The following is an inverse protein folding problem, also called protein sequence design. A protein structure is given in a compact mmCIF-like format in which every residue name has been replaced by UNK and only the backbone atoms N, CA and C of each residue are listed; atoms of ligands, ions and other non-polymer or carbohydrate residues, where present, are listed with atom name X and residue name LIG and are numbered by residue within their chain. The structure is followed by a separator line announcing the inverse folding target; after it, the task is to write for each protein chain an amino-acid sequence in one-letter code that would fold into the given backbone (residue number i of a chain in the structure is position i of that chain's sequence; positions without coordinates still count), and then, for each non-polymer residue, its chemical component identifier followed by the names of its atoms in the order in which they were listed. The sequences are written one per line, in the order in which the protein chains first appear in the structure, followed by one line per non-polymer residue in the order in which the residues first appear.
data_IF_350103945895
#
_entry.id   IF_350103945895
#
_cell.length_a   1.000
_cell.length_b   1.000
_cell.length_c   1.000
_cell.angle_alpha   90.00
_cell.angle_beta   90.00
_cell.angle_gamma   90.00
#
_symmetry.space_group_name_H-M   'P 1'
#
loop_
_entity.id
_entity.type
_entity.pdbx_description
1 polymer ?
#
# COMPACT_ATOMS: atom_id res chain seq x y z
N UNK A 1 14.84 -18.54 32.69
CA UNK A 1 14.73 -18.47 31.37
C UNK A 1 13.44 -17.83 31.23
N UNK A 2 11.88 -18.14 32.08
CA UNK A 2 10.58 -17.77 31.48
C UNK A 2 10.67 -16.21 31.67
N UNK A 3 11.14 -15.94 33.27
CA UNK A 3 11.07 -14.25 33.42
C UNK A 3 11.77 -13.20 32.77
N UNK A 4 13.15 -13.87 32.30
CA UNK A 4 14.24 -12.82 31.91
C UNK A 4 13.42 -12.76 30.05
N UNK A 5 13.03 -14.00 29.75
CA UNK A 5 11.98 -13.71 28.20
C UNK A 5 10.28 -12.75 28.12
N UNK A 6 9.93 -13.06 29.38
CA UNK A 6 8.59 -12.06 29.50
C UNK A 6 9.41 -10.53 29.74
N UNK A 7 10.32 -10.31 30.16
CA UNK A 7 11.28 -9.19 30.68
C UNK A 7 11.63 -8.37 29.57
N UNK A 8 12.31 -9.48 28.96
CA UNK A 8 12.38 -8.58 27.45
C UNK A 8 11.30 -7.97 26.47
N UNK A 9 10.16 -9.72 26.35
CA UNK A 9 9.10 -9.30 25.62
C UNK A 9 8.39 -8.03 25.67
N UNK A 10 7.94 -7.27 27.35
CA UNK A 10 7.42 -6.36 27.57
C UNK A 10 8.17 -5.24 27.36
N UNK A 11 9.31 -5.42 27.01
CA UNK A 11 10.08 -3.71 27.09
C UNK A 11 10.44 -3.86 24.80
N UNK A 12 10.49 -5.23 24.20
CA UNK A 12 10.20 -4.51 23.06
C UNK A 12 8.89 -4.59 22.94
N UNK A 13 7.54 -4.50 23.43
CA UNK A 13 6.50 -4.06 23.52
C UNK A 13 6.28 -2.79 23.23
N UNK A 14 6.97 -2.13 24.60
CA UNK A 14 6.63 -1.11 24.54
C UNK A 14 7.81 0.03 23.79
N UNK A 15 8.55 -0.78 22.98
CA UNK A 15 9.54 0.06 22.21
C UNK A 15 8.40 -0.21 20.81
N UNK A 16 7.73 -0.79 20.41
CA UNK A 16 7.11 -0.81 19.40
C UNK A 16 5.77 -0.20 19.08
N UNK A 17 5.35 -0.23 20.62
CA UNK A 17 4.09 0.91 20.85
C UNK A 17 4.51 2.16 20.60
N UNK A 18 5.68 2.92 21.29
CA UNK A 18 6.06 3.98 21.42
C UNK A 18 6.71 4.54 19.63
N UNK A 19 6.99 3.30 19.01
CA UNK A 19 7.45 3.66 17.72
C UNK A 19 6.37 3.53 16.99
N UNK A 20 5.03 3.21 16.90
CA UNK A 20 4.14 3.13 16.00
C UNK A 20 3.45 4.11 16.36
N UNK A 21 3.42 4.52 17.61
CA UNK A 21 2.92 6.11 18.16
C UNK A 21 3.32 7.05 17.28
N UNK A 22 5.07 7.10 17.61
CA UNK A 22 6.14 8.29 16.55
C UNK A 22 5.21 8.09 15.31
N UNK A 23 5.48 7.34 14.50
CA UNK A 23 5.25 6.71 13.00
C UNK A 23 4.04 7.26 12.65
N UNK A 24 3.06 7.08 13.28
CA UNK A 24 1.58 7.45 13.19
C UNK A 24 1.38 8.58 13.48
N UNK A 25 2.04 9.57 14.30
CA UNK A 25 1.79 10.78 14.65
C UNK A 25 2.58 11.33 13.45
N UNK A 26 3.68 11.01 13.29
CA UNK A 26 4.55 11.59 11.82
C UNK A 26 3.66 11.87 10.71
N UNK A 27 2.56 10.39 10.08
CA UNK A 27 2.52 10.24 8.94
C UNK A 27 1.09 11.32 8.99
N UNK A 28 0.31 11.02 9.93
CA UNK A 28 -0.83 11.94 10.06
C UNK A 28 -0.92 13.44 9.84
N UNK A 29 0.45 13.73 10.43
CA UNK A 29 0.88 15.14 10.06
C UNK A 29 0.98 15.59 8.70
N UNK A 30 1.67 14.28 8.06
CA UNK A 30 2.21 14.72 6.56
C UNK A 30 1.29 14.62 5.82
N UNK A 31 0.17 13.52 5.92
CA UNK A 31 -0.82 13.25 5.70
C UNK A 31 -2.12 14.53 5.95
N UNK A 32 -2.08 15.39 6.95
CA UNK A 32 -2.52 16.65 6.96
C UNK A 32 -2.60 17.56 5.78
N UNK A 33 -1.03 18.03 6.21
CA UNK A 33 -0.28 18.89 5.13
C UNK A 33 -0.92 18.74 3.69
N UNK A 34 -0.88 17.36 3.49
CA UNK A 34 -1.11 17.05 1.84
C UNK A 34 -2.86 17.17 1.78
N UNK A 35 -3.44 16.80 2.48
CA UNK A 35 -5.02 17.09 2.73
C UNK A 35 -5.43 18.66 2.37
N UNK A 36 -4.54 19.78 3.24
CA UNK A 36 -4.81 21.09 3.43
C UNK A 36 -4.75 21.59 1.69
N UNK A 37 -4.07 20.86 0.76
CA UNK A 37 -3.95 21.51 -0.54
C UNK A 37 -5.24 20.88 -1.63
N UNK A 38 -6.26 20.02 -0.54
CA UNK A 38 -7.31 19.56 -1.49
C UNK A 38 -8.67 20.19 -0.58
N UNK A 39 -8.27 21.36 0.06
CA UNK A 39 -9.89 21.91 0.80
C UNK A 39 -10.60 22.81 -0.04
N UNK A 40 -11.85 22.53 -0.16
CA UNK A 40 -12.78 23.26 -0.92
C UNK A 40 -14.12 24.03 0.38
N UNK A 41 -14.51 24.52 -0.48
CA UNK A 41 -16.08 24.96 0.08
C UNK A 41 -16.85 23.73 1.14
N UNK A 42 -16.79 22.45 0.69
CA UNK A 42 -17.14 21.68 1.35
C UNK A 42 -16.16 20.42 1.87
N UNK A 43 -15.14 20.88 1.41
CA UNK A 43 -14.04 19.95 2.31
C UNK A 43 -13.10 20.92 3.15
N UNK A 44 -13.56 21.48 4.23
CA UNK A 44 -12.89 21.74 5.22
C UNK A 44 -11.92 21.46 6.35
N UNK A 45 -10.58 21.81 6.71
CA UNK A 45 -9.88 21.59 7.56
C UNK A 45 -10.09 20.94 8.52
N UNK A 46 -11.68 20.60 9.43
CA UNK A 46 -12.26 20.01 10.16
C UNK A 46 -12.65 18.28 9.60
N UNK A 47 -13.09 18.82 7.93
CA UNK A 47 -13.61 17.29 7.26
C UNK A 47 -12.25 16.64 6.81
N UNK A 48 -11.05 17.10 6.99
CA UNK A 48 -9.90 16.75 6.62
C UNK A 48 -8.89 15.74 8.09
N UNK A 49 -9.46 16.52 9.12
CA UNK A 49 -9.12 16.21 10.48
C UNK A 49 -9.83 15.31 10.37
N UNK A 50 -10.56 15.00 10.08
CA UNK A 50 -11.97 13.48 10.69
C UNK A 50 -11.66 12.52 9.58
N UNK A 51 -11.09 12.62 8.38
CA UNK A 51 -10.53 11.87 7.36
C UNK A 51 -9.17 10.80 7.97
N UNK A 52 -7.94 11.86 8.36
CA UNK A 52 -6.68 11.30 9.26
C UNK A 52 -7.56 10.29 10.18
N UNK A 53 -8.26 11.03 11.27
CA UNK A 53 -8.83 10.07 12.24
C UNK A 53 -9.46 8.37 11.33
N UNK A 54 -9.93 8.16 10.51
CA UNK A 54 -10.29 6.86 9.77
C UNK A 54 -9.30 6.73 9.11
N UNK A 55 -8.24 7.44 8.59
CA UNK A 55 -7.02 6.73 8.30
C UNK A 55 -6.15 5.83 9.22
N UNK A 56 -6.24 6.16 10.37
CA UNK A 56 -5.49 5.99 11.61
C UNK A 56 -5.00 4.52 11.39
N UNK A 57 -6.18 3.54 11.43
CA UNK A 57 -6.17 1.96 11.08
C UNK A 57 -5.10 1.52 9.73
N UNK A 58 -5.39 2.17 9.08
CA UNK A 58 -4.29 2.14 7.61
C UNK A 58 -3.27 2.54 8.04
N UNK A 59 -2.98 3.62 8.65
CA UNK A 59 -1.10 4.08 8.36
C UNK A 59 -0.36 3.39 9.84
N UNK A 60 -1.37 2.94 10.88
CA UNK A 60 -0.65 1.85 11.82
C UNK A 60 -0.39 0.32 11.03
N UNK A 61 -1.58 -0.12 10.30
CA UNK A 61 -1.41 -1.32 9.85
C UNK A 61 -0.24 -1.35 8.41
N UNK A 62 0.33 -0.34 7.69
CA UNK A 62 0.89 0.04 7.19
C UNK A 62 2.33 0.29 7.50
N UNK A 63 2.68 0.74 8.70
CA UNK A 63 3.99 1.34 9.35
C UNK A 63 4.13 -0.47 10.13
N UNK A 64 3.28 -0.62 10.08
CA UNK A 64 3.92 -2.00 11.43
C UNK A 64 5.20 -2.82 11.20
N UNK A 65 5.69 -3.01 9.93
CA UNK A 65 6.60 -3.96 10.05
C UNK A 65 7.96 -2.52 10.14
N UNK A 66 7.86 -1.82 10.29
CA UNK A 66 9.06 -0.84 10.24
C UNK A 66 8.69 0.17 11.77
N UNK A 67 7.78 -0.39 12.76
CA UNK A 67 7.56 -0.24 14.05
C UNK A 67 7.95 -1.06 14.58
N UNK A 68 7.88 -2.52 14.18
CA UNK A 68 8.81 -3.87 14.72
C UNK A 68 9.89 -3.38 15.07
N UNK A 69 11.07 -3.43 13.25
CA UNK A 69 12.34 -2.76 13.76
C UNK A 69 12.59 -1.89 14.45
N UNK A 70 12.52 -0.55 14.48
CA UNK A 70 12.37 0.44 15.44
C UNK A 70 12.07 0.27 16.83
N UNK A 71 11.04 -0.27 17.35
CA UNK A 71 10.89 -1.23 18.50
C UNK A 71 11.39 -1.90 18.62
N UNK A 72 11.72 -2.83 18.47
CA UNK A 72 12.75 -3.60 18.53
C UNK A 72 14.42 -2.76 18.95
N UNK A 73 14.99 -2.17 18.12
CA UNK A 73 16.42 -1.27 18.43
C UNK A 73 16.28 -0.66 19.72
N UNK A 74 14.82 0.54 19.84
CA UNK A 74 14.85 1.23 21.16
C UNK A 74 14.74 0.04 22.34
N UNK A 75 13.95 -0.43 22.29
CA UNK A 75 13.94 -1.69 23.71
C UNK A 75 14.72 -2.51 23.91
N UNK A 76 15.26 -3.25 22.69
CA UNK A 76 16.46 -4.23 22.82
C UNK A 76 17.89 -3.03 23.22
N UNK A 77 17.76 -1.41 22.59
CA UNK A 77 18.48 -0.46 22.33
C UNK A 77 18.66 0.06 24.10
N UNK A 78 17.27 0.13 24.81
CA UNK A 78 17.67 0.56 26.13
C UNK A 78 17.73 -0.66 27.18
N UNK A 79 17.87 -2.03 26.87
CA UNK A 79 18.45 -3.11 27.53
C UNK A 79 20.15 -2.96 27.12
N UNK A 80 20.51 -2.82 26.39
CA UNK A 80 21.74 -2.77 25.95
C UNK A 80 23.07 -1.87 26.30
N UNK A 81 22.33 -0.65 26.60
CA UNK A 81 22.73 0.58 27.08
C UNK A 81 22.67 0.17 28.54
N UNK A 82 21.92 -0.31 29.57
CA UNK A 82 22.05 -0.23 30.88
C UNK A 82 22.98 -1.62 31.39
N UNK A 83 23.42 -2.49 30.13
CA UNK A 83 24.63 -3.58 30.36
C UNK A 83 23.95 -4.96 30.81
N UNK A 84 22.41 -4.55 30.54
CA UNK A 84 21.58 -6.10 31.20
C UNK A 84 22.06 -7.06 30.31
N UNK A 85 22.40 -6.67 28.57
CA UNK A 85 21.72 -8.05 27.69
C UNK A 85 23.41 -8.70 27.66
N UNK A 86 24.60 -8.00 28.48
CA UNK A 86 25.57 -8.31 29.10
C UNK A 86 25.86 -9.31 29.66
N UNK A 87 24.42 -8.84 30.78
CA UNK A 87 24.10 -9.78 32.05
C UNK A 87 23.70 -10.85 31.58
N UNK A 88 22.55 -10.77 30.93
CA UNK A 88 22.11 -11.81 30.19
C UNK A 88 22.71 -13.30 29.44
N UNK A 89 23.84 -12.33 28.49
CA UNK A 89 24.07 -13.42 28.00
C UNK A 89 25.77 -13.86 29.12
N UNK A 90 26.52 -13.55 29.57
CA UNK A 90 27.27 -13.75 30.99
C UNK A 90 25.93 -14.88 31.93
N UNK A 91 25.00 -14.92 32.13
CA UNK A 91 24.20 -16.39 32.63
C UNK A 91 23.91 -17.13 31.17
N UNK A 92 24.25 -17.47 30.60
CA UNK A 92 24.02 -18.44 29.20
C UNK A 92 23.22 -18.03 28.34
N UNK A 93 22.44 -16.74 28.62
CA UNK A 93 21.53 -16.91 26.89
C UNK A 93 22.19 -16.62 25.66
N UNK A 94 22.13 -16.99 24.86
CA UNK A 94 22.06 -17.24 23.45
C UNK A 94 21.89 -15.56 22.56
N UNK A 95 22.64 -15.09 21.55
CA UNK A 95 21.72 -14.04 20.87
C UNK A 95 20.58 -14.52 20.14
N UNK A 96 20.56 -16.04 19.58
CA UNK A 96 19.33 -16.42 19.26
C UNK A 96 18.10 -16.69 20.28
N UNK A 97 18.52 -17.15 21.36
CA UNK A 97 17.53 -16.57 22.97
C UNK A 97 16.57 -15.88 22.85
N UNK A 98 17.30 -14.77 22.46
CA UNK A 98 17.25 -13.20 22.74
C UNK A 98 16.73 -12.52 21.03
N UNK A 99 16.92 -13.32 20.43
CA UNK A 99 16.34 -12.87 19.07
C UNK A 99 15.07 -13.31 19.09
N UNK A 100 14.43 -14.39 19.59
CA UNK A 100 13.20 -15.31 19.84
C UNK A 100 12.51 -14.81 20.61
N UNK A 101 12.88 -13.99 22.05
CA UNK A 101 12.37 -13.53 22.92
C UNK A 101 11.89 -12.37 22.53
N UNK A 102 12.71 -11.64 21.23
CA UNK A 102 11.63 -10.51 20.98
C UNK A 102 10.92 -10.68 19.90
N UNK A 103 11.10 -11.70 18.94
CA UNK A 103 10.22 -12.07 17.86
C UNK A 103 8.88 -12.41 18.09
N UNK A 104 8.76 -13.14 19.21
CA UNK A 104 7.52 -13.45 19.93
C UNK A 104 6.67 -12.52 20.10
N UNK A 105 7.28 -11.54 20.80
CA UNK A 105 5.90 -10.49 21.07
C UNK A 105 5.63 -9.40 20.06
N UNK A 106 6.90 -9.30 18.71
CA UNK A 106 6.64 -8.43 17.36
C UNK A 106 5.77 -9.50 16.95
N UNK A 107 5.76 -11.13 16.35
CA UNK A 107 4.55 -11.28 15.95
C UNK A 107 3.32 -11.35 16.66
N UNK A 108 3.06 -11.37 17.99
CA UNK A 108 1.89 -11.47 18.42
C UNK A 108 1.08 -9.62 18.07
N UNK A 109 2.24 -8.65 18.05
CA UNK A 109 1.25 -7.16 17.47
C UNK A 109 1.10 -7.59 16.12
N UNK A 110 1.95 -7.92 15.22
CA UNK A 110 1.69 -8.30 13.97
C UNK A 110 0.62 -8.61 13.76
N UNK A 111 0.26 -9.77 14.10
CA UNK A 111 -1.01 -10.77 14.38
C UNK A 111 -2.40 -9.88 14.60
N UNK A 112 -2.26 -9.41 15.67
CA UNK A 112 -3.50 -8.36 16.01
C UNK A 112 -3.56 -7.29 14.86
N UNK A 113 -2.16 -6.63 14.06
CA UNK A 113 -2.64 -5.58 13.19
C UNK A 113 -2.75 -6.45 12.27
N UNK A 114 -2.76 -7.69 11.53
CA UNK A 114 -2.94 -7.95 10.66
C UNK A 114 -4.84 -8.27 10.85
N UNK A 115 -5.24 -9.08 12.02
CA UNK A 115 -6.25 -8.88 11.90
C UNK A 115 -7.28 -7.84 12.38
N UNK A 116 -6.99 -6.69 12.71
CA UNK A 116 -7.38 -5.40 12.72
C UNK A 116 -7.60 -4.87 11.46
N UNK A 117 -6.36 -4.84 9.97
CA UNK A 117 -6.36 -5.14 8.79
C UNK A 117 -7.20 -5.54 8.03
N UNK A 118 -7.79 -6.76 8.38
CA UNK A 118 -8.83 -7.56 7.82
C UNK A 118 -10.44 -7.14 8.35
N UNK A 119 -10.57 -7.09 9.82
CA UNK A 119 -11.84 -6.46 10.57
C UNK A 119 -12.20 -5.20 10.43
N UNK A 120 -11.21 -4.12 10.84
CA UNK A 120 -11.62 -2.66 10.71
C UNK A 120 -11.56 -1.83 9.60
N UNK A 121 -10.34 -2.46 9.10
CA UNK A 121 -9.60 -1.45 8.41
C UNK A 121 -11.02 -1.13 6.88
N UNK A 122 -11.40 -2.03 6.33
CA UNK A 122 -12.03 -1.34 5.01
C UNK A 122 -13.39 -0.69 6.01
N UNK A 123 -14.26 -0.61 7.06
CA UNK A 123 -15.23 0.01 7.49
C UNK A 123 -14.59 1.61 7.73
N UNK A 124 -13.75 1.42 8.13
CA UNK A 124 -12.57 2.96 8.54
C UNK A 124 -12.19 3.73 7.32
N UNK A 125 -11.67 2.99 6.06
CA UNK A 125 -11.62 3.23 4.87
C UNK A 125 -12.78 3.68 3.87
N UNK A 126 -13.95 2.91 4.11
CA UNK A 126 -15.49 3.56 3.89
C UNK A 126 -15.76 4.96 3.95
N UNK A 127 -15.51 4.70 5.39
CA UNK A 127 -15.89 6.22 6.17
C UNK A 127 -15.08 7.44 5.91
N UNK A 128 -13.79 7.13 5.84
CA UNK A 128 -12.83 7.86 5.45
C UNK A 128 -13.22 8.78 3.60
N UNK A 129 -13.46 7.64 3.19
CA UNK A 129 -13.95 7.83 1.60
C UNK A 129 -15.02 8.50 1.24
N UNK A 130 -16.05 8.24 2.09
CA UNK A 130 -17.53 9.33 2.17
C UNK A 130 -16.90 10.53 2.85
N UNK A 131 -16.33 10.65 3.10
CA UNK A 131 -15.79 12.07 4.07
C UNK A 131 -15.64 12.84 2.69
N UNK A 132 -14.27 12.15 2.48
CA UNK A 132 -13.26 13.15 1.22
C UNK A 132 -14.33 13.16 0.04
N UNK A 133 -14.74 12.20 -0.54
CA UNK A 133 -15.93 12.37 -1.69
C UNK A 133 -17.24 13.13 -1.45
N UNK A 134 -17.73 13.52 -0.47
CA UNK A 134 -18.83 14.43 0.38
C UNK A 134 -18.45 15.80 0.45
N UNK A 135 -16.77 15.96 0.19
CA UNK A 135 -16.12 17.62 -0.18
C UNK A 135 -15.91 17.71 -0.99
N UNK A 136 -15.06 16.97 -1.92
CA UNK A 136 -14.87 17.54 -2.98
C UNK A 136 -15.90 17.32 -4.24
N UNK A 137 -15.83 18.37 -4.88
CA UNK A 137 -17.19 18.11 -5.82
C UNK A 137 -16.73 17.04 -6.57
N UNK A 138 -16.97 15.85 -6.84
CA UNK A 138 -17.53 14.78 -7.26
C UNK A 138 -16.58 13.63 -8.18
N UNK A 139 -15.59 14.34 -7.98
CA UNK A 139 -14.21 13.72 -9.07
C UNK A 139 -13.58 12.74 -7.76
N UNK A 140 -13.72 11.39 -8.72
CA UNK A 140 -13.31 10.40 -7.88
C UNK A 140 -11.84 9.96 -8.02
N UNK A 141 -11.10 10.20 -9.47
CA UNK A 141 -10.12 10.07 -10.12
C UNK A 141 -9.00 10.39 -9.72
N UNK A 142 -7.55 9.91 -9.53
CA UNK A 142 -6.28 10.35 -9.14
C UNK A 142 -6.23 11.47 -10.13
N UNK A 143 -5.32 12.63 -10.22
CA UNK A 143 -5.13 13.13 -10.87
C UNK A 143 -4.48 13.02 -12.45
N UNK A 144 -3.69 11.94 -12.16
CA UNK A 144 -3.22 11.43 -13.74
C UNK A 144 -4.05 10.26 -14.62
N UNK A 145 -5.77 10.59 -14.09
CA UNK A 145 -6.49 9.79 -15.28
C UNK A 145 -6.39 8.18 -14.64
N UNK A 146 -7.33 7.17 -15.22
CA UNK A 146 -7.46 5.77 -14.50
C UNK A 146 -7.44 5.21 -16.24
N UNK A 147 -6.57 4.28 -16.43
CA UNK A 147 -5.97 3.27 -17.49
C UNK A 147 -7.03 2.01 -17.16
N UNK A 148 -7.15 1.72 -18.86
CA UNK A 148 -7.16 0.22 -18.48
C UNK A 148 -7.79 -0.11 -20.00
N UNK A 149 -7.66 -1.65 -20.24
CA UNK A 149 -7.78 -2.33 -21.60
C UNK A 149 -8.85 -3.26 -21.90
N UNK A 150 -9.62 -2.75 -22.35
CA UNK A 150 -11.14 -3.68 -22.37
C UNK A 150 -10.51 -4.26 -23.85
N UNK A 151 -10.41 -5.35 -24.28
CA UNK A 151 -10.53 -6.40 -25.67
C UNK A 151 -9.04 -5.70 -26.21
N UNK A 152 -9.26 -4.88 -27.69
CA UNK A 152 -7.93 -4.33 -28.16
C UNK A 152 -8.53 -2.60 -28.02
N UNK A 153 -8.93 -2.08 -27.22
CA UNK A 153 -9.17 -0.98 -26.82
C UNK A 153 -8.35 -0.75 -25.55
N UNK A 154 -7.90 0.48 -25.59
CA UNK A 154 -7.21 1.35 -24.33
C UNK A 154 -8.06 2.41 -24.41
N UNK A 155 -8.43 2.29 -22.42
CA UNK A 155 -9.50 3.46 -22.31
C UNK A 155 -8.65 4.75 -21.20
N UNK A 156 -9.02 5.05 -21.47
CA UNK A 156 -8.32 6.72 -20.56
C UNK A 156 -9.61 6.83 -19.91
N UNK A 157 -9.97 7.27 -18.43
CA UNK A 157 -10.97 7.77 -18.18
C UNK A 157 -10.12 9.03 -17.23
N UNK A 158 -10.54 9.96 -17.85
CA UNK A 158 -9.76 11.40 -17.10
C UNK A 158 -10.52 11.71 -15.39
N UNK A 159 -11.82 12.00 -15.66
CA UNK A 159 -12.44 12.39 -14.60
C UNK A 159 -13.67 11.03 -14.42
N UNK A 160 -14.17 10.59 -13.12
CA UNK A 160 -15.40 9.72 -12.66
C UNK A 160 -15.88 10.49 -11.58
N UNK A 161 -17.04 10.72 -11.55
CA UNK A 161 -17.88 11.14 -10.81
C UNK A 161 -18.67 10.34 -9.79
N UNK A 162 -19.32 10.49 -8.68
CA UNK A 162 -19.72 9.46 -7.85
C UNK A 162 -21.25 8.69 -8.36
N UNK A 163 -21.49 10.40 -9.17
CA UNK A 163 -22.79 9.75 -9.62
C UNK A 163 -22.99 8.84 -11.42
N UNK A 164 -21.98 8.97 -11.56
CA UNK A 164 -21.59 7.63 -12.58
C UNK A 164 -21.36 8.34 -14.10
N UNK A 165 -21.22 10.06 -14.19
CA UNK A 165 -20.74 10.61 -15.29
C UNK A 165 -19.45 11.02 -15.07
N UNK A 166 -18.40 10.31 -16.62
CA UNK A 166 -17.33 10.94 -16.89
C UNK A 166 -17.05 11.82 -17.70
N UNK A 167 -15.91 12.17 -17.96
CA UNK A 167 -15.31 13.76 -18.56
C UNK A 167 -13.73 12.62 -18.67
N UNK A 168 -13.43 13.51 -20.05
CA UNK A 168 -11.96 13.09 -20.72
C UNK A 168 -11.64 12.03 -20.53
N UNK A 169 -12.72 11.59 -21.43
CA UNK A 169 -12.25 10.13 -21.93
C UNK A 169 -11.93 9.49 -23.36
N UNK A 170 -10.52 8.89 -23.22
CA UNK A 170 -9.75 8.58 -24.43
C UNK A 170 -9.72 7.01 -24.76
N UNK A 171 -10.38 6.71 -25.95
CA UNK A 171 -10.01 5.55 -26.61
C UNK A 171 -9.42 5.31 -27.28
N UNK A 172 -8.36 4.39 -27.25
CA UNK A 172 -7.09 4.05 -28.44
C UNK A 172 -7.05 2.82 -29.00
N UNK A 173 -7.74 2.49 -29.77
CA UNK A 173 -8.16 1.34 -30.97
C UNK A 173 -6.50 0.40 -31.17
N UNK A 174 -6.47 -0.57 -30.69
CA UNK A 174 -5.06 -0.97 -30.97
C UNK A 174 -5.40 -2.74 -32.13
N UNK A 175 -4.57 -2.39 -33.33
CA UNK A 175 -5.15 -3.57 -34.29
C UNK A 175 -3.95 -3.80 -34.82
N UNK A 176 -3.04 -4.79 -34.71
CA UNK A 176 -1.97 -5.40 -34.67
C UNK A 176 -0.36 -4.99 -34.67
N UNK A 177 -0.72 -4.31 -33.04
CA UNK A 177 0.96 -3.58 -32.44
C UNK A 177 0.71 -1.83 -33.11
N UNK A 178 -0.49 -1.43 -33.76
CA UNK A 178 -0.45 -0.06 -34.57
C UNK A 178 -1.91 0.39 -33.98
N UNK A 179 -2.03 1.94 -33.42
CA UNK A 179 -3.33 2.37 -33.32
C UNK A 179 -3.56 2.54 -34.29
N UNK A 180 -4.95 2.19 -35.10
CA UNK A 180 -5.49 1.99 -35.89
C UNK A 180 -6.71 3.97 -35.49
N UNK A 181 -7.57 4.01 -34.31
CA UNK A 181 -8.10 4.78 -34.01
C UNK A 181 -7.82 5.15 -32.79
N UNK A 182 -8.32 6.47 -32.94
CA UNK A 182 -8.40 7.24 -31.23
C UNK A 182 -10.25 8.53 -31.02
N UNK A 183 -10.35 8.10 -30.08
CA UNK A 183 -11.48 8.75 -29.49
C UNK A 183 -11.29 9.60 -28.53
N UNK A 184 -11.40 10.78 -28.73
CA UNK A 184 -11.45 11.54 -27.41
C UNK A 184 -12.88 12.15 -27.49
N UNK A 185 -13.33 12.19 -26.04
CA UNK A 185 -14.75 12.34 -25.75
C UNK A 185 -14.78 13.06 -24.52
N UNK A 186 -15.60 14.45 -24.27
CA UNK A 186 -15.65 15.33 -23.39
C UNK A 186 -16.45 15.36 -22.34
N UNK A 187 -17.16 14.45 -22.47
CA UNK A 187 -18.27 13.81 -20.96
C UNK A 187 -18.90 12.88 -21.34
N UNK A 188 -19.25 11.55 -20.89
CA UNK A 188 -20.31 10.74 -21.20
C UNK A 188 -21.27 10.52 -20.24
N UNK A 189 -22.55 9.75 -19.99
CA UNK A 189 -23.36 9.60 -19.29
C UNK A 189 -23.49 8.08 -19.81
N UNK A 190 -24.32 7.81 -18.27
CA UNK A 190 -25.05 6.13 -18.86
C UNK A 190 -26.43 6.45 -18.80
N UNK A 191 -27.04 5.45 -19.56
CA UNK A 191 -28.48 5.42 -20.16
C UNK A 191 -28.42 4.23 -19.26
N UNK A 192 -29.31 3.96 -18.19
CA UNK A 192 -29.97 2.88 -17.42
C UNK A 192 -30.90 2.48 -17.92
N UNK A 193 -31.58 2.91 -18.57
CA UNK A 193 -32.51 2.28 -19.36
C UNK A 193 -32.34 0.90 -20.67
N UNK A 194 -31.55 1.94 -21.36
CA UNK A 194 -30.93 1.26 -22.43
C UNK A 194 -29.43 -0.04 -22.27
N UNK A 195 -28.97 0.32 -21.01
CA UNK A 195 -27.53 -0.04 -20.21
C UNK A 195 -26.51 0.12 -21.41
N UNK A 196 -26.51 1.35 -22.09
CA UNK A 196 -25.27 1.92 -22.91
C UNK A 196 -24.49 3.43 -22.14
N UNK A 197 -23.88 3.46 -22.53
CA UNK A 197 -23.01 4.75 -22.42
C UNK A 197 -23.00 5.87 -24.04
N UNK A 198 -23.42 7.20 -23.02
CA UNK A 198 -23.18 8.05 -24.86
C UNK A 198 -22.33 8.90 -24.29
N UNK A 199 -21.60 9.23 -25.27
CA UNK A 199 -20.50 9.78 -25.27
C UNK A 199 -20.50 11.31 -26.19
N UNK A 200 -20.14 12.25 -25.17
CA UNK A 200 -20.68 13.77 -26.04
C UNK A 200 -19.14 14.42 -26.53
N UNK A 201 -19.05 15.37 -27.15
CA UNK A 201 -18.52 16.26 -27.97
C UNK A 201 -17.16 15.22 -27.98
N UNK A 202 -17.47 14.35 -29.22
CA UNK A 202 -16.41 13.54 -29.46
C UNK A 202 -15.90 14.11 -30.55
N UNK A 203 -14.35 13.19 -30.39
CA UNK A 203 -13.69 13.82 -31.90
C UNK A 203 -12.52 12.57 -32.51
N UNK A 204 -13.19 11.93 -33.55
CA UNK A 204 -13.04 10.45 -33.59
C UNK A 204 -11.58 10.82 -34.60
N UNK A 205 -10.54 10.48 -34.56
CA UNK A 205 -9.34 10.44 -35.68
C UNK A 205 -9.21 9.30 -35.95
N UNK A 206 -8.94 8.63 -37.11
CA UNK A 206 -8.55 7.07 -37.96
C UNK A 206 -6.90 7.09 -38.42
N UNK A 207 -6.76 6.44 -38.21
CA UNK A 207 -5.10 6.86 -38.48
C UNK A 207 -5.06 5.52 -39.76
N UNK A 208 -4.86 6.18 -40.68
CA UNK A 208 -4.41 5.34 -41.90
C UNK A 208 -3.23 6.07 -42.65
N UNK A 209 -3.06 5.49 -43.90
CA UNK A 209 -2.63 6.44 -44.93
C UNK A 209 -2.98 8.00 -44.97
N UNK A 210 -3.80 8.18 -44.60
CA UNK A 210 -4.53 9.74 -44.61
C UNK A 210 -4.89 9.75 -43.21
N UNK A 211 -4.70 10.84 -42.52
CA UNK A 211 -5.47 10.77 -41.06
C UNK A 211 -6.83 11.34 -41.19
N UNK A 212 -7.60 11.13 -40.91
CA UNK A 212 -8.88 11.94 -41.12
C UNK A 212 -9.62 11.73 -39.41
N UNK A 213 -10.04 12.82 -39.31
CA UNK A 213 -10.72 13.55 -38.19
C UNK A 213 -12.02 13.71 -38.84
N UNK A 214 -12.97 13.37 -37.32
CA UNK A 214 -14.56 13.60 -37.45
C UNK A 214 -15.00 14.14 -36.05
N UNK A 215 -16.01 15.16 -35.82
CA UNK A 215 -16.64 15.93 -35.11
C UNK A 215 -17.61 15.43 -34.77
N UNK A 216 -18.37 14.85 -33.88
CA UNK A 216 -19.55 14.40 -33.60
C UNK A 216 -20.18 14.85 -32.48
N UNK A 217 -21.34 15.43 -32.03
CA UNK A 217 -21.76 15.49 -31.00
C UNK A 217 -22.47 14.66 -30.01
N UNK A 218 -22.71 13.93 -30.42
CA UNK A 218 -22.62 12.20 -29.74
C UNK A 218 -22.72 11.05 -30.69
N UNK A 219 -22.09 10.28 -29.28
CA UNK A 219 -21.98 8.63 -29.76
C UNK A 219 -22.25 7.92 -29.10
N UNK A 220 -22.96 6.40 -28.95
CA UNK A 220 -22.98 5.67 -28.52
C UNK A 220 -21.77 4.66 -28.15
N UNK A 221 -21.04 4.42 -27.19
CA UNK A 221 -20.17 3.88 -26.84
C UNK A 221 -20.94 2.35 -25.79
N UNK A 222 -20.44 1.48 -26.60
CA UNK A 222 -20.59 -0.37 -26.75
C UNK A 222 -19.27 -0.86 -25.50
N UNK A 223 -19.73 -0.80 -23.89
CA UNK A 223 -18.64 -1.51 -23.44
C UNK A 223 -19.38 -2.15 -22.52
N UNK A 224 -18.58 -3.51 -21.62
CA UNK A 224 -19.28 -3.99 -20.32
C UNK A 224 -19.43 -3.22 -19.56
N UNK A 225 -18.57 -2.28 -19.47
CA UNK A 225 -18.36 -1.70 -18.11
C UNK A 225 -19.75 -0.66 -17.74
N UNK A 226 -20.03 -0.70 -16.33
CA UNK A 226 -21.28 -0.45 -15.94
C UNK A 226 -20.41 1.03 -14.89
N UNK A 227 -21.38 1.70 -14.71
CA UNK A 227 -20.91 2.55 -13.59
C UNK A 227 -20.45 1.84 -11.95
N UNK A 228 -21.63 1.04 -11.79
CA UNK A 228 -21.55 0.59 -10.06
C UNK A 228 -20.10 -0.07 -10.46
N UNK A 229 -19.54 -0.42 -11.31
CA UNK A 229 -18.21 -1.25 -11.76
C UNK A 229 -17.28 -0.15 -11.65
N UNK A 230 -17.31 1.14 -12.17
CA UNK A 230 -16.21 2.05 -12.39
C UNK A 230 -16.38 2.60 -10.71
N UNK A 231 -17.54 3.29 -10.19
CA UNK A 231 -17.51 3.42 -8.98
C UNK A 231 -17.25 2.39 -7.73
N UNK A 232 -17.37 1.70 -8.16
CA UNK A 232 -17.12 0.88 -7.04
C UNK A 232 -15.76 -0.25 -6.78
N UNK A 233 -15.05 -0.47 -7.82
CA UNK A 233 -13.81 -1.93 -8.58
C UNK A 233 -12.89 -1.05 -9.11
N UNK A 234 -12.92 -0.41 -9.75
CA UNK A 234 -11.72 -0.49 -11.03
C UNK A 234 -10.77 1.18 -10.10
N UNK A 235 -11.63 1.87 -8.98
CA UNK A 235 -10.44 2.92 -8.30
C UNK A 235 -9.85 2.40 -6.96
N UNK A 236 -10.32 1.44 -6.79
CA UNK A 236 -10.07 0.95 -5.27
C UNK A 236 -8.15 0.38 -5.69
N UNK A 237 -7.28 1.45 -4.15
CA UNK A 237 -6.27 1.35 -4.06
C UNK A 237 -6.25 -0.36 -3.26
N UNK A 238 -5.55 -1.50 -4.10
CA UNK A 238 -5.40 -2.61 -3.37
C UNK A 238 -5.02 -2.69 -1.84
N UNK A 239 -4.08 -1.63 -1.90
CA UNK A 239 -3.91 -1.60 -0.25
C UNK A 239 -4.56 -1.35 0.71
N UNK A 240 -5.97 -0.69 0.55
CA UNK A 240 -7.12 -0.42 1.16
C UNK A 240 -8.44 -1.71 1.12
N UNK A 241 -7.84 -2.27 0.29
CA UNK A 241 -8.83 -4.02 0.23
C UNK A 241 -8.56 -4.92 1.37
N UNK A 242 -9.40 -5.83 2.37
CA UNK A 242 -8.87 -6.96 2.92
C UNK A 242 -8.48 -8.31 2.12
N UNK A 243 -7.75 -8.91 2.38
CA UNK A 243 -7.34 -10.13 1.78
C UNK A 243 -8.58 -10.96 1.04
N UNK A 244 -9.65 -10.57 1.92
CA UNK A 244 -10.70 -11.52 1.18
C UNK A 244 -11.28 -10.66 -0.14
N UNK A 245 -10.96 -9.66 0.22
CA UNK A 245 -12.16 -8.68 -1.24
C UNK A 245 -10.90 -9.02 -2.08
N UNK A 246 -9.93 -8.95 -1.99
CA UNK A 246 -8.45 -9.02 -2.79
C UNK A 246 -8.67 -10.69 -3.71
N UNK A 247 -9.06 -11.37 -3.24
CA UNK A 247 -8.92 -12.65 -3.61
C UNK A 247 -10.56 -12.76 -4.49
N UNK A 248 -11.51 -12.30 -4.24
CA UNK A 248 -12.62 -12.39 -4.44
C UNK A 248 -12.76 -11.52 -6.01
N UNK A 249 -11.64 -10.17 -5.95
CA UNK A 249 -11.86 -8.77 -6.61
C UNK A 249 -10.59 -10.14 -7.95
N UNK A 250 -9.61 -10.74 -7.48
CA UNK A 250 -8.56 -11.28 -8.41
C UNK A 250 -9.81 -12.24 -9.29
N UNK A 251 -10.50 -13.20 -8.54
CA UNK A 251 -11.32 -14.45 -9.22
C UNK A 251 -12.44 -13.65 -9.98
N UNK A 252 -12.98 -12.73 -10.16
CA UNK A 252 -13.53 -11.74 -10.63
C UNK A 252 -12.67 -11.50 -12.38
N UNK A 253 -11.96 -10.43 -11.88
CA UNK A 253 -11.19 -10.01 -13.15
C UNK A 253 -10.70 -10.91 -14.03
N UNK A 254 -10.16 -11.98 -13.50
CA UNK A 254 -9.51 -13.20 -13.85
C UNK A 254 -10.10 -14.13 -14.66
N UNK A 255 -12.12 -14.11 -14.48
CA UNK A 255 -13.14 -14.58 -15.26
C UNK A 255 -13.23 -13.60 -16.08
N UNK A 256 -13.14 -12.45 -16.45
CA UNK A 256 -13.45 -11.32 -17.49
C UNK A 256 -12.25 -11.06 -18.30
N UNK A 257 -11.28 -11.66 -18.17
CA UNK A 257 -10.01 -11.46 -18.91
C UNK A 257 -9.47 -10.23 -18.92
N UNK A 258 -9.64 -9.80 -17.28
CA UNK A 258 -8.94 -8.57 -17.29
C UNK A 258 -7.83 -8.76 -16.47
N UNK A 259 -6.71 -7.20 -16.56
CA UNK A 259 -5.49 -7.26 -16.07
C UNK A 259 -6.12 -7.02 -14.32
N UNK A 260 -5.27 -7.91 -13.57
CA UNK A 260 -5.19 -8.64 -12.17
C UNK A 260 -4.04 -8.04 -11.38
N UNK A 261 -3.20 -8.20 -12.14
CA UNK A 261 -1.83 -8.02 -11.57
C UNK A 261 -1.51 -6.92 -10.35
N UNK A 262 -2.34 -5.93 -10.41
CA UNK A 262 -2.31 -4.95 -9.51
C UNK A 262 -2.69 -5.51 -7.74
N UNK A 263 -3.66 -6.05 -8.19
CA UNK A 263 -4.31 -6.88 -6.91
C UNK A 263 -3.85 -8.02 -6.28
N UNK A 264 -3.08 -8.98 -7.41
CA UNK A 264 -2.05 -9.90 -6.94
C UNK A 264 -1.52 -9.45 -5.95
N UNK A 265 -0.35 -8.04 -6.54
CA UNK A 265 0.69 -7.54 -6.17
C UNK A 265 -0.03 -7.27 -4.26
N UNK A 266 -0.85 -6.37 -4.60
CA UNK A 266 -1.37 -6.41 -2.97
C UNK A 266 -1.78 -7.30 -1.64
N UNK A 267 -1.91 -8.43 -2.65
CA UNK A 267 -2.41 -9.84 -1.68
C UNK A 267 -1.39 -10.36 -1.30
N UNK A 268 -0.67 -10.79 -1.92
CA UNK A 268 0.86 -11.21 -1.58
C UNK A 268 2.31 -10.24 -0.91
N UNK A 269 1.82 -9.05 -0.89
CA UNK A 269 2.27 -7.93 -0.10
C UNK A 269 1.56 -7.89 1.56
N UNK A 270 0.19 -8.25 1.48
CA UNK A 270 -0.35 -8.22 2.75
C UNK A 270 -0.20 -9.36 3.49
N UNK A 271 0.16 -11.05 2.52
CA UNK A 271 0.16 -12.27 3.26
C UNK A 271 1.48 -12.29 3.43
N UNK A 272 2.54 -11.58 3.14
CA UNK A 272 3.76 -11.79 3.86
C UNK A 272 4.31 -10.18 4.65
N UNK A 273 3.12 -9.35 4.80
CA UNK A 273 3.20 -8.77 6.30
C UNK A 273 4.12 -9.19 7.17
N UNK A 274 3.42 -10.08 7.69
CA UNK A 274 3.91 -10.74 9.12
C UNK A 274 5.70 -11.43 9.15
N UNK A 275 6.29 -11.89 8.11
CA UNK A 275 7.05 -12.36 7.12
C UNK A 275 8.27 -11.01 7.33
N UNK A 276 7.56 -9.97 6.54
CA UNK A 276 8.38 -8.71 6.54
C UNK A 276 8.80 -8.03 7.67
N UNK A 277 7.82 -8.57 8.83
CA UNK A 277 7.90 -8.06 10.13
C UNK A 277 8.82 -8.47 10.79
N UNK A 278 9.34 -9.82 10.61
CA UNK A 278 9.84 -10.83 11.48
C UNK A 278 11.71 -10.70 10.83
N UNK A 279 11.47 -10.49 9.62
CA UNK A 279 12.72 -10.15 9.23
C UNK A 279 13.20 -8.94 9.56
N UNK A 280 12.45 -8.13 9.66
CA UNK A 280 12.93 -6.38 10.28
C UNK A 280 12.98 -6.66 11.56
N UNK A 281 12.54 -7.16 12.20
CA UNK A 281 13.27 -7.76 13.75
C UNK A 281 14.89 -8.63 13.34
N UNK A 282 14.69 -9.67 12.95
CA UNK A 282 16.09 -10.29 13.04
C UNK A 282 17.13 -9.16 12.28
N UNK A 283 17.08 -8.14 11.44
CA UNK A 283 17.85 -7.31 11.28
C UNK A 283 17.71 -6.43 12.18
N UNK A 284 16.80 -5.71 12.83
CA UNK A 284 17.07 -4.55 14.29
C UNK A 284 17.74 -5.40 15.63
N UNK A 285 17.94 -6.69 15.71
CA UNK A 285 18.31 -7.61 16.56
C UNK A 285 19.79 -8.09 16.21
N UNK A 286 20.29 -8.33 14.87
CA UNK A 286 21.56 -8.22 14.50
C UNK A 286 22.07 -6.63 14.39
N UNK A 287 21.66 -5.95 13.95
CA UNK A 287 22.36 -4.38 14.16
C UNK A 287 22.67 -4.21 15.99
N UNK A 288 22.15 -4.34 16.87
CA UNK A 288 22.54 -4.67 18.14
C UNK A 288 23.64 -5.58 18.71
N UNK A 289 23.30 -6.40 17.99
CA UNK A 289 24.49 -7.42 18.36
C UNK A 289 26.08 -7.37 17.58
N UNK A 290 26.00 -6.80 16.33
CA UNK A 290 26.40 -6.38 15.41
C UNK A 290 27.46 -5.39 15.33
N UNK A 291 27.12 -4.34 14.54
CA UNK A 291 27.47 -3.15 14.03
C UNK A 291 27.67 -2.44 14.85
N UNK A 292 26.48 -1.87 15.34
CA UNK A 292 25.89 -0.95 16.14
C UNK A 292 25.94 -1.66 17.95
N UNK A 293 26.88 -2.35 18.29
CA UNK A 293 26.69 -2.39 19.61
C UNK A 293 27.60 -2.04 20.56
N UNK A 294 28.27 -0.87 20.29
CA UNK A 294 29.18 0.18 21.39
C UNK A 294 27.76 1.86 20.94
N UNK A 295 27.35 1.82 19.92
CA UNK A 295 27.02 3.03 19.19
C UNK A 295 25.39 3.22 20.87
N UNK A 296 25.45 4.55 20.77
CA UNK A 296 24.25 5.07 21.57
C UNK A 296 22.97 5.20 20.75
N UNK A 297 21.66 4.81 21.18
CA UNK A 297 20.07 4.67 20.88
C UNK A 297 20.11 5.80 19.39
N UNK A 298 20.69 7.17 19.59
CA UNK A 298 20.11 7.77 18.57
C UNK A 298 20.83 6.95 17.19
N UNK A 299 21.34 6.63 16.95
CA UNK A 299 22.30 6.50 16.36
C UNK A 299 21.64 4.94 15.45
N UNK A 300 21.62 4.16 16.44
CA UNK A 300 20.62 2.87 16.05
C UNK A 300 19.46 3.60 15.52
N UNK A 301 18.91 4.27 16.34
CA UNK A 301 17.35 4.83 15.38
C UNK A 301 17.39 5.29 13.99
N UNK A 302 18.51 5.59 13.82
CA UNK A 302 18.43 6.36 12.42
C UNK A 302 19.14 5.19 11.44
N UNK A 303 19.58 4.11 12.13
CA UNK A 303 20.63 3.29 11.00
C UNK A 303 19.11 2.39 11.11
N UNK A 304 18.10 2.07 12.12
CA UNK A 304 16.46 1.76 12.00
C UNK A 304 15.86 2.52 10.82
N UNK A 305 15.44 3.35 10.91
CA UNK A 305 15.57 4.56 9.93
C UNK A 305 15.43 4.45 8.50
N UNK A 306 16.34 4.76 8.38
CA UNK A 306 17.73 4.48 6.82
C UNK A 306 17.24 2.98 6.64
N UNK A 307 17.44 1.93 7.19
CA UNK A 307 17.03 0.74 6.55
C UNK A 307 15.50 0.34 6.39
N UNK A 308 14.79 1.42 7.02
CA UNK A 308 13.52 1.20 6.35
C UNK A 308 12.89 1.89 5.78
N UNK A 309 13.78 2.86 5.57
CA UNK A 309 13.29 3.42 3.87
C UNK A 309 14.19 2.88 2.66
N UNK A 310 15.00 2.16 2.99
CA UNK A 310 16.20 1.17 2.09
C UNK A 310 14.67 -0.21 1.58
N UNK A 311 14.04 -0.32 2.39
CA UNK A 311 13.17 -1.57 2.69
C UNK A 311 12.20 -1.28 1.77
N UNK A 312 11.25 -0.04 2.03
CA UNK A 312 10.23 0.62 1.44
C UNK A 312 10.61 0.61 0.26
N UNK A 313 11.58 1.64 -0.35
CA UNK A 313 12.19 1.92 -1.61
C UNK A 313 12.14 0.13 -2.16
N UNK A 314 12.66 -0.52 -2.16
CA UNK A 314 12.80 -2.17 -3.01
C UNK A 314 11.91 -2.65 -2.74
N UNK A 315 10.44 -2.36 -1.97
CA UNK A 315 9.71 -3.26 -2.31
C UNK A 315 8.51 -2.10 -3.13
N UNK A 316 9.09 -0.76 -3.23
CA UNK A 316 7.99 0.18 -4.02
C UNK A 316 8.05 -0.12 -5.40
N UNK A 317 10.24 -0.25 -5.59
CA UNK A 317 10.86 -0.61 -7.21
C UNK A 317 9.94 -2.15 -6.96
N UNK A 318 10.00 -3.22 -6.92
CA UNK A 318 10.03 -4.54 -7.10
C UNK A 318 8.60 -4.74 -7.34
N UNK A 319 7.49 -4.27 -6.96
CA UNK A 319 6.13 -3.93 -6.56
C UNK A 319 5.61 -3.76 -8.24
N UNK A 320 6.00 -2.40 -8.79
CA UNK A 320 5.33 -2.04 -9.99
C UNK A 320 6.45 -2.23 -10.97
N UNK A 321 7.70 -3.31 -10.88
CA UNK A 321 8.78 -3.56 -11.78
C UNK A 321 8.32 -4.78 -12.05
N UNK A 322 7.44 -5.86 -11.90
CA UNK A 322 6.54 -6.89 -11.41
C UNK A 322 5.52 -6.69 -12.42
N UNK A 323 4.58 -6.19 -12.20
CA UNK A 323 3.94 -5.51 -13.46
C UNK A 323 4.22 -4.97 -14.93
N UNK A 324 5.19 -4.32 -14.97
CA UNK A 324 5.86 -3.70 -16.18
C UNK A 324 6.73 -5.03 -16.81
N UNK A 325 7.32 -5.79 -15.96
CA UNK A 325 8.21 -6.92 -16.65
C UNK A 325 7.26 -7.90 -16.62
N UNK A 326 6.15 -8.21 -16.11
CA UNK A 326 5.56 -9.49 -16.13
C UNK A 326 6.39 -10.85 -15.53
N UNK A 327 7.09 -10.61 -14.46
CA UNK A 327 7.59 -11.58 -13.18
C UNK A 327 6.62 -11.80 -12.41
N UNK A 328 6.51 -12.58 -12.19
CA UNK A 328 4.88 -12.95 -10.67
C UNK A 328 5.28 -11.99 -9.36
N UNK A 329 4.40 -11.28 -9.04
CA UNK A 329 3.93 -10.38 -8.03
C UNK A 329 4.36 -11.05 -6.60
N UNK A 330 4.23 -12.25 -6.18
CA UNK A 330 4.77 -13.08 -5.32
C UNK A 330 6.76 -13.40 -5.34
N UNK A 331 6.92 -12.67 -6.36
CA UNK A 331 8.20 -12.63 -5.90
C UNK A 331 9.08 -11.34 -5.75
N UNK A 332 8.48 -10.15 -6.44
CA UNK A 332 8.36 -8.79 -6.34
C UNK A 332 8.41 -8.68 -4.72
N UNK A 333 7.13 -9.16 -4.21
CA UNK A 333 6.92 -8.75 -2.75
C UNK A 333 7.78 -9.85 -1.65
N UNK A 334 7.74 -10.92 -1.77
CA UNK A 334 8.98 -11.77 -1.30
C UNK A 334 10.62 -11.36 -1.10
N UNK A 335 11.08 -10.64 -2.19
CA UNK A 335 12.20 -10.11 -2.76
C UNK A 335 13.08 -9.51 -1.40
N UNK A 336 12.52 -8.67 -1.41
CA UNK A 336 12.98 -7.63 -0.22
C UNK A 336 13.00 -8.12 1.20
N UNK A 337 12.22 -9.12 1.50
CA UNK A 337 11.89 -10.16 2.92
C UNK A 337 13.17 -10.83 3.08
N UNK A 338 13.39 -11.27 1.85
CA UNK A 338 14.40 -12.68 1.61
C UNK A 338 15.73 -12.29 1.80
N UNK A 339 16.01 -10.58 1.08
CA UNK A 339 17.22 -9.81 1.39
C UNK A 339 17.40 -9.24 2.66
N UNK A 340 16.70 -8.80 3.47
CA UNK A 340 16.31 -8.77 4.78
C UNK A 340 16.52 -9.71 5.90
N UNK A 341 16.24 -11.24 5.10
CA UNK A 341 16.41 -12.06 6.16
C UNK A 341 17.87 -12.74 5.63
N UNK A 342 18.57 -12.86 4.82
CA UNK A 342 20.09 -13.16 4.60
C UNK A 342 20.92 -12.16 5.35
N UNK A 343 20.54 -10.54 5.10
CA UNK A 343 21.25 -10.26 5.57
C UNK A 343 21.55 -9.60 7.27
N UNK A 344 20.24 -9.81 8.38
CA UNK A 344 19.42 -10.06 9.35
C UNK A 344 20.59 -11.46 9.88
N UNK A 345 20.65 -12.60 9.02
CA UNK A 345 20.95 -13.83 9.27
C UNK A 345 22.36 -13.82 9.61
N UNK A 346 22.99 -13.17 8.16
CA UNK A 346 24.81 -13.13 8.15
C UNK A 346 25.41 -12.34 9.44
N UNK A 347 24.65 -10.77 9.65
CA UNK A 347 25.19 -9.69 10.25
C UNK A 347 25.15 -10.41 12.21
N UNK A 348 23.90 -11.64 12.23
CA UNK A 348 23.86 -12.31 13.49
C UNK A 348 24.33 -13.27 13.76
N UNK A 349 24.92 -14.02 12.88
CA UNK A 349 25.83 -15.27 12.76
C UNK A 349 27.50 -14.40 12.90
N UNK A 350 27.77 -13.36 12.53
CA UNK A 350 28.93 -12.77 12.79
C UNK A 350 29.46 -12.15 13.70
N UNK A 351 27.90 -11.83 14.72
CA UNK A 351 28.05 -10.98 16.06
C UNK A 351 28.45 -12.21 17.34
N UNK A 352 27.56 -13.57 17.24
CA UNK A 352 27.56 -14.27 17.73
C UNK A 352 28.56 -15.21 18.39
#
# INVERSE_FOLDING_TARGET
MKKLDLYIGKTVILGILISSSGLIGLLSVLTFLEELGDLSEKYDALSALKYIVYSIPRIFYETLPYATLLGCLSGLGLLANSSQLVVMRSFGMSTWEITWSAAKPALVIVLLGLFLGETALPKFEKNARVIKESGLEEDITPSSGFWFKEDKTYIRLGKVFSDGRLRDINLIEEKNGKVVKTVWAEKATYDYLQAKWSLFNVKTTKIGYQTEGEIQESIDWETGITPSQLNTEILVDPSRMSIRELQQKISFLKKEGLEFGQFELGLWTKIFQPLASLALVLVGVSFIFGPLRQTNIGTRLVAGITFSICFKFLQDFFGPASLVFNFSPLIAAGLPILVSVILGWHLLRKAG
#
